data_IF_031581109470
#
_entry.id   IF_031581109470
#
_cell.length_a   1.000
_cell.length_b   1.000
_cell.length_c   1.000
_cell.angle_alpha   90.00
_cell.angle_beta   90.00
_cell.angle_gamma   90.00
#
_symmetry.space_group_name_H-M   'P 1'
#
loop_
_entity.id
_entity.type
_entity.pdbx_description
1 polymer ?
#
# COMPACT_ATOMS: atom_id res chain seq x y z
N UNK A 1 -0.48 -2.11 39.16
CA UNK A 1 0.58 -0.97 38.05
C UNK A 1 -0.27 0.40 37.57
N UNK A 2 0.38 1.04 37.88
CA UNK A 2 -0.48 2.61 37.52
C UNK A 2 -0.04 2.60 35.98
N UNK A 3 -1.25 2.89 35.78
CA UNK A 3 -1.81 2.48 34.07
C UNK A 3 -0.91 4.19 33.02
N UNK A 4 -0.48 4.03 32.18
CA UNK A 4 0.77 5.27 31.63
C UNK A 4 -0.17 5.94 31.35
N UNK A 5 0.09 7.02 30.93
CA UNK A 5 -1.02 8.37 30.36
C UNK A 5 -1.69 7.97 28.80
N UNK A 6 -0.50 7.27 28.47
CA UNK A 6 -0.59 7.26 26.87
C UNK A 6 -1.90 5.97 26.82
N UNK A 7 -2.19 4.89 27.78
CA UNK A 7 -2.81 3.90 27.83
C UNK A 7 -4.45 4.16 28.26
N UNK A 8 -5.04 5.38 28.05
CA UNK A 8 -6.16 6.03 28.46
C UNK A 8 -6.05 7.46 27.53
N UNK A 9 -5.41 7.11 26.26
CA UNK A 9 -6.04 8.27 25.22
C UNK A 9 -7.25 7.16 24.51
N UNK A 10 -8.42 8.02 24.20
CA UNK A 10 -9.38 7.77 23.88
C UNK A 10 -9.93 8.88 23.04
N UNK A 11 -11.16 8.87 22.19
CA UNK A 11 -11.49 9.82 21.49
C UNK A 11 -12.33 10.58 22.42
N UNK A 12 -12.95 10.46 23.25
CA UNK A 12 -13.69 11.10 24.40
C UNK A 12 -12.81 12.24 25.38
N UNK A 13 -11.45 11.37 25.37
CA UNK A 13 -10.02 12.34 25.78
C UNK A 13 -9.71 12.90 25.16
N UNK A 14 -9.29 13.21 23.81
CA UNK A 14 -9.16 13.66 23.04
C UNK A 14 -9.78 15.37 22.59
N UNK A 15 -11.37 14.70 22.39
CA UNK A 15 -12.33 15.63 22.19
C UNK A 15 -12.45 16.91 23.51
N UNK A 16 -12.09 16.31 24.85
CA UNK A 16 -12.21 17.31 25.83
C UNK A 16 -11.20 18.21 25.68
N UNK A 17 -9.83 17.69 25.52
CA UNK A 17 -8.64 18.49 25.28
C UNK A 17 -8.91 19.15 23.93
N UNK A 18 -9.49 19.08 23.15
CA UNK A 18 -9.91 20.26 22.09
C UNK A 18 -10.69 21.07 22.41
N UNK A 19 -11.64 21.27 23.03
CA UNK A 19 -12.53 21.69 23.66
C UNK A 19 -11.63 22.91 24.24
N UNK A 20 -10.67 22.10 25.40
CA UNK A 20 -9.23 22.88 26.01
C UNK A 20 -9.01 24.22 25.70
N UNK A 21 -8.75 23.77 24.19
CA UNK A 21 -7.87 25.12 23.38
C UNK A 21 -8.44 26.06 23.16
N UNK A 22 -7.70 27.37 23.04
CA UNK A 22 -7.64 28.30 22.21
C UNK A 22 -8.45 28.25 20.85
N UNK A 23 -10.04 28.73 20.68
CA UNK A 23 -10.31 28.88 19.34
C UNK A 23 -9.61 29.16 17.79
N UNK A 24 -8.64 29.53 18.43
CA UNK A 24 -7.53 29.79 17.08
C UNK A 24 -6.59 28.34 16.64
N UNK A 25 -6.56 27.79 17.73
CA UNK A 25 -5.88 26.05 17.10
C UNK A 25 -7.26 24.70 16.60
N UNK A 26 -7.23 24.85 15.66
CA UNK A 26 -8.13 23.96 14.82
C UNK A 26 -8.47 22.56 15.96
N UNK A 27 -8.94 21.61 15.87
CA UNK A 27 -9.28 20.43 16.18
C UNK A 27 -8.21 19.23 15.91
N UNK A 28 -7.70 19.04 16.90
CA UNK A 28 -6.64 17.66 16.66
C UNK A 28 -7.18 16.73 16.32
N UNK A 29 -7.50 15.45 15.66
CA UNK A 29 -7.01 14.35 15.25
C UNK A 29 -6.19 13.45 15.53
N UNK A 30 -6.22 12.52 16.37
CA UNK A 30 -5.31 11.34 16.79
C UNK A 30 -5.20 10.26 15.81
N UNK A 31 -4.66 10.03 14.66
CA UNK A 31 -4.50 8.91 13.81
C UNK A 31 -3.67 7.64 14.42
N UNK A 32 -4.23 6.69 14.79
CA UNK A 32 -3.27 5.05 14.80
C UNK A 32 -3.21 4.87 13.52
N UNK A 33 -1.43 3.78 13.43
CA UNK A 33 -1.52 3.21 12.66
C UNK A 33 -0.45 2.00 12.94
N UNK A 34 -0.19 0.79 12.48
CA UNK A 34 0.12 -0.48 12.62
C UNK A 34 1.57 -0.12 12.44
N UNK A 35 2.20 0.42 12.16
CA UNK A 35 3.72 0.40 12.02
C UNK A 35 4.70 1.62 11.76
N UNK A 36 5.92 2.03 12.17
CA UNK A 36 6.59 2.97 11.85
C UNK A 36 6.38 3.48 10.38
N UNK A 37 6.43 2.03 9.15
CA UNK A 37 6.54 2.29 7.79
C UNK A 37 5.49 3.00 7.65
N UNK A 38 4.60 2.74 7.77
CA UNK A 38 2.86 3.37 7.77
C UNK A 38 2.56 4.98 8.26
N UNK A 39 3.66 5.53 8.80
CA UNK A 39 3.43 6.82 9.62
C UNK A 39 3.51 7.79 8.33
N UNK A 40 4.52 7.61 7.09
CA UNK A 40 4.87 8.26 6.09
C UNK A 40 3.78 8.28 5.12
N UNK A 41 3.36 7.43 5.11
CA UNK A 41 2.44 7.22 3.88
C UNK A 41 0.90 7.67 4.77
N UNK A 42 0.71 7.55 5.64
CA UNK A 42 -0.66 8.11 6.21
C UNK A 42 -0.81 9.47 6.46
N UNK A 43 0.37 9.90 6.77
CA UNK A 43 0.91 11.27 7.20
C UNK A 43 0.57 12.15 5.60
N UNK A 44 1.29 11.44 4.46
CA UNK A 44 1.10 12.44 3.00
C UNK A 44 -0.12 12.04 2.77
N UNK A 45 -1.21 10.90 2.81
CA UNK A 45 -2.47 10.77 2.81
C UNK A 45 -3.02 12.18 3.16
N UNK A 46 -2.98 12.67 4.89
CA UNK A 46 -3.94 12.76 5.78
C UNK A 46 -4.06 14.39 5.61
N UNK A 47 -2.50 14.79 4.81
CA UNK A 47 -2.18 15.67 4.45
C UNK A 47 -3.35 16.87 3.64
N UNK A 48 -3.79 16.33 2.94
CA UNK A 48 -4.64 16.40 1.83
C UNK A 48 -6.16 17.05 2.54
N UNK A 49 -6.18 16.73 3.75
CA UNK A 49 -7.51 16.96 4.53
C UNK A 49 -7.10 18.02 5.50
N UNK A 50 -6.10 18.40 5.68
CA UNK A 50 -5.29 18.92 6.80
C UNK A 50 -5.78 20.86 6.72
N UNK A 51 -6.39 21.22 7.19
CA UNK A 51 -6.99 22.81 7.00
C UNK A 51 -6.64 23.54 8.47
N UNK A 52 -7.10 25.25 8.25
CA UNK A 52 -6.78 25.86 9.72
C UNK A 52 -7.73 25.37 10.85
N UNK A 53 -8.97 24.66 10.63
CA UNK A 53 -9.80 24.03 11.32
C UNK A 53 -9.77 22.99 11.62
N UNK A 54 -9.09 21.58 11.08
CA UNK A 54 -8.85 20.11 11.40
C UNK A 54 -7.21 19.94 11.08
N UNK A 55 -6.49 19.23 12.24
CA UNK A 55 -4.90 19.08 11.74
C UNK A 55 -5.27 17.08 12.40
N UNK A 56 -4.25 16.41 11.74
CA UNK A 56 -3.68 14.87 11.71
C UNK A 56 -2.27 15.00 12.38
N UNK A 57 -2.61 14.08 13.59
CA UNK A 57 -1.55 13.74 14.37
C UNK A 57 -1.36 11.87 14.18
N UNK A 58 -0.47 11.79 13.56
CA UNK A 58 0.06 10.33 13.40
C UNK A 58 0.61 9.76 14.33
N UNK A 59 -0.03 8.74 14.89
CA UNK A 59 0.76 8.03 16.07
C UNK A 59 0.59 6.77 15.92
N UNK A 60 1.91 5.67 16.35
CA UNK A 60 1.87 4.22 17.01
C UNK A 60 1.09 3.80 18.53
N UNK A 61 0.24 3.33 18.42
CA UNK A 61 -0.22 2.91 19.60
C UNK A 61 0.45 2.59 20.80
N UNK A 62 0.61 2.84 21.48
CA UNK A 62 1.23 2.53 23.24
C UNK A 62 1.90 0.87 23.17
N UNK A 63 2.94 0.80 23.30
CA UNK A 63 3.51 -0.36 23.04
C UNK A 63 3.63 -1.49 24.60
N UNK A 64 2.58 -1.15 25.36
CA UNK A 64 2.82 -2.45 26.56
C UNK A 64 2.39 -3.28 26.45
N UNK A 65 1.42 -3.67 25.26
CA UNK A 65 1.11 -4.88 25.61
C UNK A 65 1.63 -5.73 24.10
N UNK A 66 1.91 -6.79 24.16
CA UNK A 66 2.45 -7.85 22.95
C UNK A 66 1.80 -7.91 21.64
N UNK A 67 0.42 -7.08 21.58
CA UNK A 67 -0.60 -6.71 20.38
C UNK A 67 -0.01 -5.88 19.68
N UNK A 68 0.63 -6.15 18.30
CA UNK A 68 0.70 -5.21 17.50
C UNK A 68 -0.03 -4.97 16.48
N UNK A 69 0.52 -4.06 15.25
CA UNK A 69 -0.32 -3.86 14.35
C UNK A 69 -1.97 -3.52 14.33
N UNK A 70 -2.86 -4.04 13.22
CA UNK A 70 -4.33 -3.61 13.05
C UNK A 70 -5.06 -3.73 14.40
N UNK A 71 -4.63 -4.98 15.50
CA UNK A 71 -5.70 -5.04 15.92
C UNK A 71 -5.72 -4.48 16.94
N UNK A 72 -4.54 -3.53 17.90
CA UNK A 72 -4.06 -2.63 18.56
C UNK A 72 -4.43 -1.19 18.19
N UNK A 73 -4.52 -1.33 16.46
CA UNK A 73 -5.05 0.05 16.19
C UNK A 73 -6.42 0.35 16.53
N UNK A 74 -6.93 -0.86 15.84
CA UNK A 74 -8.72 -1.13 16.24
C UNK A 74 -9.11 -1.09 17.37
N UNK A 75 -8.52 -1.70 18.48
CA UNK A 75 -8.87 -2.26 19.85
C UNK A 75 -9.15 -0.82 20.78
N UNK A 76 -8.92 0.28 19.96
CA UNK A 76 -9.25 1.60 21.59
C UNK A 76 -10.60 2.22 20.61
N UNK A 77 -11.07 3.07 21.59
CA UNK A 77 -12.44 3.50 21.77
C UNK A 77 -12.37 4.68 20.68
N UNK A 78 -12.54 4.63 19.47
CA UNK A 78 -11.89 4.88 18.34
C UNK A 78 -13.70 6.04 18.05
N UNK A 79 -13.58 7.08 17.39
CA UNK A 79 -14.56 8.25 17.16
C UNK A 79 -14.02 9.58 16.35
N UNK A 80 -14.53 10.42 16.92
CA UNK A 80 -14.46 11.73 16.16
C UNK A 80 -12.73 12.50 16.56
N UNK A 81 -12.34 12.04 17.30
CA UNK A 81 -10.83 12.68 17.90
C UNK A 81 -9.97 11.49 17.99
N UNK A 82 -10.01 10.32 17.51
CA UNK A 82 -9.28 9.40 17.78
C UNK A 82 -9.68 8.20 16.57
N UNK A 83 -9.03 8.16 15.37
CA UNK A 83 -9.04 7.40 14.27
C UNK A 83 -8.56 6.19 14.09
N UNK A 84 -8.38 5.02 13.43
CA UNK A 84 -7.42 4.10 12.72
C UNK A 84 -7.15 4.18 11.51
N UNK A 85 -5.95 4.29 10.82
CA UNK A 85 -5.64 4.27 9.90
C UNK A 85 -5.02 2.82 9.47
N UNK A 86 -5.44 0.92 8.98
CA UNK A 86 -4.55 0.39 8.59
C UNK A 86 -4.99 -0.54 7.33
N UNK A 87 -3.78 -1.23 7.08
CA UNK A 87 -3.73 -2.18 5.74
C UNK A 87 -5.15 -3.06 5.78
N UNK A 88 -5.52 -2.83 4.60
CA UNK A 88 -6.88 -3.88 4.53
C UNK A 88 -6.25 -5.47 4.38
N UNK A 89 -5.24 -5.86 4.43
CA UNK A 89 -4.64 -7.04 4.19
C UNK A 89 -5.62 -7.71 3.08
N UNK A 90 -6.40 -9.38 3.68
CA UNK A 90 -7.43 -9.99 2.69
C UNK A 90 -8.72 -9.34 3.82
N UNK A 91 -9.01 -8.87 4.39
CA UNK A 91 -9.98 -8.73 5.23
C UNK A 91 -10.71 -7.53 4.37
N UNK A 92 -10.71 -6.78 3.52
CA UNK A 92 -11.31 -6.56 2.33
C UNK A 92 -12.05 -7.41 1.15
N UNK A 93 -11.23 -8.35 1.34
CA UNK A 93 -11.60 -9.40 -0.15
C UNK A 93 -12.34 -10.44 0.98
N UNK A 94 -12.34 -10.52 2.19
CA UNK A 94 -13.15 -11.01 3.19
C UNK A 94 -14.50 -10.98 3.07
N UNK A 95 -15.00 -9.52 2.72
CA UNK A 95 -15.59 -8.90 3.13
C UNK A 95 -16.45 -8.68 4.51
N UNK A 96 -17.60 -9.01 4.83
CA UNK A 96 -17.84 -9.63 6.60
C UNK A 96 -17.63 -11.07 6.89
N UNK A 97 -16.98 -11.63 6.31
CA UNK A 97 -16.95 -12.94 6.82
C UNK A 97 -15.90 -13.24 7.97
N UNK A 98 -15.35 -12.57 8.62
CA UNK A 98 -14.41 -12.93 9.67
C UNK A 98 -15.10 -11.72 10.54
N UNK A 99 -15.26 -12.09 12.23
CA UNK A 99 -15.47 -10.81 12.87
C UNK A 99 -14.38 -9.28 13.12
N UNK A 100 -13.56 -9.79 12.26
CA UNK A 100 -12.45 -8.54 12.14
C UNK A 100 -12.56 -8.23 11.02
N UNK A 101 -12.38 -8.34 9.93
CA UNK A 101 -13.11 -7.98 8.23
C UNK A 101 -14.21 -7.13 8.39
N UNK A 102 -15.49 -7.60 9.16
CA UNK A 102 -16.77 -6.73 9.81
C UNK A 102 -16.44 -5.73 10.98
N UNK A 103 -15.41 -5.68 11.81
CA UNK A 103 -15.23 -4.60 12.36
C UNK A 103 -14.25 -3.56 11.57
N UNK A 104 -12.84 -3.91 10.74
CA UNK A 104 -12.85 -3.05 9.78
C UNK A 104 -13.41 -2.59 9.19
N UNK A 105 -14.79 -2.94 8.05
CA UNK A 105 -15.88 -2.30 7.03
C UNK A 105 -16.96 -1.58 7.72
N UNK A 106 -16.87 -1.74 9.26
CA UNK A 106 -18.14 -1.15 9.59
C UNK A 106 -18.21 -0.47 10.71
N UNK A 107 -16.69 -0.18 10.85
CA UNK A 107 -16.66 0.69 11.91
C UNK A 107 -16.22 2.28 10.98
N UNK A 108 -16.77 3.73 11.08
CA UNK A 108 -16.58 4.71 10.06
C UNK A 108 -15.19 5.40 10.67
N UNK A 109 -14.58 5.27 12.15
CA UNK A 109 -13.17 5.31 12.11
C UNK A 109 -12.13 4.71 11.80
N UNK A 110 -12.47 3.74 10.86
CA UNK A 110 -11.41 2.75 11.03
C UNK A 110 -11.56 3.06 9.07
N UNK A 111 -10.37 3.51 9.05
CA UNK A 111 -9.81 4.10 7.71
C UNK A 111 -8.66 2.61 7.15
N UNK A 112 -9.22 2.20 5.85
CA UNK A 112 -7.83 1.19 5.38
C UNK A 112 -7.92 1.28 4.20
N UNK A 113 -6.47 0.97 3.40
CA UNK A 113 -6.01 1.14 2.17
C UNK A 113 -7.05 0.64 1.08
N UNK A 114 -7.70 -0.59 0.87
CA UNK A 114 -8.50 -1.12 0.11
C UNK A 114 -8.12 -1.94 -0.85
N UNK A 115 -6.63 -1.62 -0.87
CA UNK A 115 -5.74 -2.50 -1.50
C UNK A 115 -5.17 -3.60 -0.27
N UNK A 116 -4.31 -4.59 -0.55
CA UNK A 116 -3.50 -5.17 0.38
C UNK A 116 -3.07 -4.61 1.14
N UNK A 117 -2.00 -3.61 1.26
CA UNK A 117 -1.16 -2.62 2.18
C UNK A 117 -0.43 -1.37 1.57
N UNK A 118 0.02 -0.82 2.35
CA UNK A 118 0.60 0.41 1.92
C UNK A 118 1.62 0.23 0.59
N UNK A 119 2.61 -1.00 0.76
CA UNK A 119 3.38 -1.31 -0.34
C UNK A 119 2.62 -1.45 -2.06
N UNK A 120 1.52 -1.81 -2.11
CA UNK A 120 0.80 -2.00 -3.26
C UNK A 120 0.42 -0.64 -3.65
N UNK A 121 0.28 0.63 -3.11
CA UNK A 121 0.19 1.91 -3.83
C UNK A 121 1.49 2.35 -3.82
N UNK A 122 2.62 1.62 -3.15
CA UNK A 122 3.92 2.37 -3.53
C UNK A 122 4.43 1.27 -4.82
N UNK A 123 3.79 0.58 -5.04
CA UNK A 123 4.29 -0.45 -6.37
C UNK A 123 2.89 -0.15 -7.40
N UNK A 124 2.65 1.01 -7.55
CA UNK A 124 1.26 1.37 -8.44
C UNK A 124 2.02 1.36 -9.69
N UNK A 125 1.54 0.45 -10.78
CA UNK A 125 2.45 0.55 -11.57
C UNK A 125 2.77 1.71 -12.67
N UNK A 126 1.46 2.77 -12.73
CA UNK A 126 1.78 4.29 -13.52
C UNK A 126 3.26 4.99 -13.00
N UNK A 127 3.23 4.45 -11.55
CA UNK A 127 4.06 5.51 -10.90
C UNK A 127 5.68 4.74 -11.07
N UNK A 128 5.86 3.55 -11.70
CA UNK A 128 7.37 3.01 -11.52
C UNK A 128 8.39 3.64 -12.12
N UNK A 129 7.70 4.02 -13.81
CA UNK A 129 8.88 4.58 -14.56
C UNK A 129 9.24 5.66 -13.92
N UNK A 130 8.37 6.90 -13.19
CA UNK A 130 8.71 7.65 -12.42
C UNK A 130 9.77 7.68 -10.99
N UNK A 131 10.08 6.37 -10.42
CA UNK A 131 10.69 5.94 -9.47
C UNK A 131 11.94 5.55 -9.96
N UNK A 132 11.78 5.06 -11.82
CA UNK A 132 13.28 4.99 -11.97
C UNK A 132 14.16 6.18 -12.42
N UNK A 133 12.97 7.32 -12.75
CA UNK A 133 13.47 8.79 -13.63
C UNK A 133 14.02 9.28 -11.94
N UNK A 134 13.39 8.93 -10.77
CA UNK A 134 14.08 9.71 -9.61
C UNK A 134 14.87 9.09 -8.86
N UNK A 135 15.49 7.97 -9.24
CA UNK A 135 16.50 6.53 -8.63
C UNK A 135 17.32 6.97 -9.13
N UNK A 136 17.59 7.36 -10.62
CA UNK A 136 18.46 7.33 -11.71
C UNK A 136 18.99 8.90 -12.93
N UNK A 137 17.97 9.68 -12.43
CA UNK A 137 18.04 11.05 -12.99
C UNK A 137 18.03 10.63 -14.66
N UNK A 138 17.87 9.44 -15.14
CA UNK A 138 17.67 9.06 -16.55
C UNK A 138 16.19 8.95 -17.17
N UNK A 139 15.45 9.31 -18.07
CA UNK A 139 13.75 9.55 -18.25
C UNK A 139 13.77 8.38 -19.42
N UNK A 140 14.98 7.71 -19.46
CA UNK A 140 15.13 6.43 -21.09
C UNK A 140 14.17 5.63 -20.40
N UNK A 141 12.99 5.06 -21.08
CA UNK A 141 12.14 4.14 -21.05
C UNK A 141 13.02 2.92 -21.32
N UNK A 142 13.19 1.44 -21.09
CA UNK A 142 13.87 0.40 -21.06
C UNK A 142 12.99 -0.83 -21.21
N UNK A 143 11.29 -0.67 -20.84
CA UNK A 143 10.94 -1.60 -20.95
C UNK A 143 9.00 -0.90 -20.31
N UNK A 144 8.09 -1.28 -21.19
CA UNK A 144 6.80 -0.33 -20.44
C UNK A 144 6.35 -1.25 -19.30
N UNK A 145 6.53 -0.47 -18.45
CA UNK A 145 6.59 -1.23 -16.47
C UNK A 145 4.54 -1.60 -16.45
N UNK A 146 4.54 -0.30 -17.64
CA UNK A 146 2.68 -0.40 -16.93
C UNK A 146 2.37 -1.68 -17.82
N UNK A 147 2.51 -1.52 -19.12
CA UNK A 147 2.27 -3.18 -19.62
C UNK A 147 2.70 -4.62 -18.99
N UNK A 148 4.31 -4.47 -18.77
CA UNK A 148 4.38 -5.45 -17.91
C UNK A 148 3.65 -6.01 -16.80
N UNK A 149 3.49 -5.29 -16.13
CA UNK A 149 2.83 -5.10 -14.48
C UNK A 149 1.60 -5.79 -15.09
N UNK A 150 0.90 -5.15 -15.97
CA UNK A 150 -0.50 -5.61 -16.57
C UNK A 150 -0.49 -6.76 -17.15
N UNK A 151 0.45 -7.52 -17.74
CA UNK A 151 0.47 -8.94 -17.86
C UNK A 151 0.79 -9.81 -16.56
N UNK A 152 1.96 -9.27 -15.99
CA UNK A 152 1.91 -9.71 -14.34
C UNK A 152 0.87 -9.87 -13.89
N UNK A 153 -0.24 -8.88 -13.59
CA UNK A 153 -1.79 -9.15 -12.97
C UNK A 153 -2.45 -10.10 -13.25
N UNK A 154 -2.80 -10.12 -14.94
CA UNK A 154 -3.08 -11.58 -15.64
C UNK A 154 -2.37 -12.76 -14.80
N UNK A 155 -1.43 -12.95 -15.40
CA UNK A 155 -1.20 -14.45 -14.80
C UNK A 155 -0.87 -14.93 -13.71
N UNK A 156 -0.93 -13.82 -12.57
CA UNK A 156 -1.10 -14.02 -11.30
C UNK A 156 -2.74 -14.28 -11.02
N UNK A 157 -3.36 -13.61 -11.54
CA UNK A 157 -4.89 -13.63 -11.51
C UNK A 157 -5.27 -14.95 -10.88
N UNK A 158 -5.31 -16.14 -11.56
CA UNK A 158 -6.40 -17.12 -10.97
C UNK A 158 -5.38 -17.67 -9.99
N UNK A 159 -4.36 -18.08 -9.84
CA UNK A 159 -3.59 -18.10 -7.95
C UNK A 159 -3.87 -16.99 -7.00
N UNK A 160 -4.73 -15.63 -7.40
CA UNK A 160 -5.17 -15.01 -6.16
C UNK A 160 -6.35 -15.48 -5.57
N UNK A 161 -7.34 -15.84 -6.94
CA UNK A 161 -8.81 -16.41 -6.91
C UNK A 161 -8.89 -17.25 -5.84
N UNK A 162 -7.93 -18.41 -6.20
CA UNK A 162 -7.36 -19.92 -5.47
C UNK A 162 -6.81 -19.27 -3.93
N UNK A 163 -6.14 -18.17 -3.51
CA UNK A 163 -5.73 -18.13 -2.29
C UNK A 163 -6.78 -17.33 -1.22
N UNK A 164 -7.68 -16.61 -2.06
CA UNK A 164 -8.91 -15.86 -1.30
C UNK A 164 -9.96 -17.03 -1.25
N UNK A 165 -9.99 -17.90 -2.19
CA UNK A 165 -10.91 -18.84 -1.55
C UNK A 165 -10.62 -19.79 -0.66
N UNK A 166 -9.33 -20.14 -0.83
CA UNK A 166 -8.74 -20.89 0.57
C UNK A 166 -8.85 -20.25 2.27
N UNK A 167 -8.56 -19.18 1.84
CA UNK A 167 -8.39 -17.74 3.06
C UNK A 167 -10.32 -17.92 3.28
N UNK A 168 -11.09 -17.69 3.00
CA UNK A 168 -12.40 -17.86 3.45
C UNK A 168 -12.87 -19.26 3.66
N UNK A 169 -12.12 -20.44 3.75
CA UNK A 169 -12.55 -22.14 3.85
C UNK A 169 -11.80 -22.62 5.86
N UNK A 170 -10.77 -21.24 5.81
CA UNK A 170 -9.50 -21.77 6.93
C UNK A 170 -8.62 -22.55 6.16
N UNK A 171 -8.50 -22.76 5.16
CA UNK A 171 -7.49 -23.75 4.47
C UNK A 171 -6.14 -23.29 4.15
N UNK A 172 -5.71 -21.65 4.51
CA UNK A 172 -4.86 -21.14 4.11
C UNK A 172 -3.46 -21.78 4.54
N UNK A 173 -3.55 -22.65 5.69
CA UNK A 173 -2.48 -23.63 6.01
C UNK A 173 -1.80 -24.62 4.72
N UNK A 174 -2.86 -24.74 3.96
CA UNK A 174 -2.73 -25.69 2.54
C UNK A 174 -2.04 -24.96 1.91
N UNK A 175 -2.01 -23.50 1.26
CA UNK A 175 -1.12 -22.71 0.91
C UNK A 175 -1.23 -21.51 1.58
N UNK A 176 -0.16 -21.25 2.16
CA UNK A 176 -0.06 -19.73 2.68
C UNK A 176 0.71 -19.12 1.90
N UNK A 177 0.57 -17.62 3.02
CA UNK A 177 0.95 -16.33 1.86
C UNK A 177 2.43 -16.52 1.43
N UNK A 178 3.34 -17.30 1.93
CA UNK A 178 4.51 -17.84 1.53
C UNK A 178 4.65 -19.13 0.22
N UNK A 179 3.99 -19.22 0.75
CA UNK A 179 3.85 -20.07 -0.64
C UNK A 179 3.44 -19.68 -1.76
N UNK A 180 2.22 -18.99 -1.94
CA UNK A 180 1.84 -17.66 -2.90
C UNK A 180 3.41 -16.90 -3.32
N UNK A 181 3.49 -16.70 -2.21
CA UNK A 181 5.00 -15.60 -2.62
C UNK A 181 6.29 -16.04 -3.66
N UNK A 182 6.24 -17.33 -3.48
CA UNK A 182 7.20 -18.41 -4.29
C UNK A 182 6.76 -18.70 -5.56
N UNK A 183 5.25 -18.80 -5.77
CA UNK A 183 5.09 -19.05 -6.90
C UNK A 183 4.93 -17.92 -7.82
N UNK A 184 4.80 -16.88 -7.43
CA UNK A 184 4.42 -15.28 -8.34
C UNK A 184 5.94 -14.28 -8.07
N UNK A 185 6.76 -14.84 -7.48
CA UNK A 185 8.18 -13.59 -7.24
C UNK A 185 9.26 -14.85 -7.92
N UNK A 186 9.78 -13.50 -8.73
CA UNK A 186 11.00 -13.89 -9.79
C UNK A 186 12.13 -13.20 -9.18
N UNK A 187 13.43 -13.55 -9.74
CA UNK A 187 14.85 -12.96 -9.56
C UNK A 187 14.41 -11.97 -10.79
N UNK A 188 16.27 -11.06 -10.92
CA UNK A 188 16.08 -9.97 -11.60
C UNK A 188 15.52 -10.77 -12.92
N UNK A 189 15.03 -8.99 -13.62
CA UNK A 189 14.15 -9.44 -15.05
C UNK A 189 15.32 -9.45 -15.82
N UNK A 190 15.29 -9.49 -17.11
CA UNK A 190 16.18 -9.12 -18.50
C UNK A 190 15.90 -8.30 -19.07
N UNK A 191 16.13 -7.10 -19.01
CA UNK A 191 15.52 -6.11 -19.81
C UNK A 191 15.74 -5.87 -21.08
N UNK A 192 16.22 -6.95 -21.87
CA UNK A 192 16.11 -7.18 -23.28
C UNK A 192 15.18 -8.45 -23.64
N UNK A 193 14.39 -9.11 -22.65
CA UNK A 193 13.63 -10.49 -23.28
C UNK A 193 12.98 -10.35 -21.65
N UNK A 194 11.72 -9.02 -21.42
CA UNK A 194 11.00 -8.85 -20.06
C UNK A 194 10.15 -10.51 -20.26
N UNK A 195 9.69 -10.60 -21.30
CA UNK A 195 8.51 -11.74 -21.83
C UNK A 195 8.90 -12.79 -20.95
N UNK A 196 10.20 -13.24 -21.08
CA UNK A 196 10.63 -14.38 -20.45
C UNK A 196 10.19 -14.72 -18.68
N UNK A 197 10.26 -13.82 -17.64
CA UNK A 197 9.89 -13.56 -16.82
C UNK A 197 8.36 -13.97 -16.56
N UNK A 198 7.95 -13.31 -17.93
CA UNK A 198 6.22 -13.46 -17.44
C UNK A 198 6.06 -15.06 -17.64
N UNK A 199 6.46 -15.36 -19.01
CA UNK A 199 6.26 -16.94 -19.18
C UNK A 199 6.72 -17.95 -17.83
N UNK A 200 7.40 -17.49 -17.05
CA UNK A 200 8.27 -17.72 -16.07
C UNK A 200 7.12 -18.07 -14.75
N UNK A 201 6.60 -16.88 -14.40
CA UNK A 201 5.41 -16.57 -13.57
C UNK A 201 4.58 -17.23 -13.84
N UNK A 202 3.82 -17.11 -15.46
CA UNK A 202 2.56 -17.96 -16.14
C UNK A 202 2.94 -19.64 -15.75
N UNK A 203 3.96 -19.92 -15.83
CA UNK A 203 4.44 -21.63 -15.74
C UNK A 203 4.06 -22.38 -14.31
N UNK A 204 4.80 -21.54 -13.66
CA UNK A 204 4.63 -21.70 -11.97
C UNK A 204 3.35 -21.25 -11.51
N UNK A 205 2.62 -20.58 -11.64
CA UNK A 205 0.83 -20.08 -11.57
C UNK A 205 0.07 -21.35 -12.13
N UNK A 206 0.09 -21.85 -13.28
CA UNK A 206 -0.35 -22.25 -14.08
C UNK A 206 -0.26 -24.28 -13.27
N UNK A 207 0.48 -24.42 -12.97
CA UNK A 207 1.24 -25.61 -12.02
C UNK A 207 0.53 -25.89 -11.42
N UNK A 208 0.76 -24.82 -10.26
CA UNK A 208 0.15 -24.77 -8.97
C UNK A 208 -1.49 -24.78 -8.97
N UNK A 209 -2.18 -24.21 -9.57
CA UNK A 209 -3.66 -24.02 -9.72
C UNK A 209 -3.95 -25.14 -9.75
N UNK A 210 -3.12 -25.84 -11.20
CA UNK A 210 -3.71 -27.33 -11.55
C UNK A 210 -3.80 -28.42 -10.04
N UNK A 211 -2.69 -28.05 -9.27
CA UNK A 211 -2.44 -28.57 -8.54
C UNK A 211 -3.69 -28.43 -7.22
N UNK A 212 -3.81 -27.80 -7.25
CA UNK A 212 -4.91 -27.07 -6.37
C UNK A 212 -6.59 -27.48 -7.03
N UNK A 213 -6.74 -27.62 -7.99
CA UNK A 213 -7.73 -27.77 -8.97
C UNK A 213 -8.03 -29.25 -8.70
N UNK A 214 -7.47 -30.36 -7.94
CA UNK A 214 -7.20 -31.85 -7.88
C UNK A 214 -7.15 -31.21 -6.85
N UNK A 215 -6.53 -30.83 -5.99
CA UNK A 215 -7.12 -31.06 -4.06
C UNK A 215 -7.95 -30.29 -3.90
N UNK A 216 -8.44 -29.82 -4.18
CA UNK A 216 -9.76 -29.23 -3.78
C UNK A 216 -11.08 -29.30 -4.88
N UNK A 217 -11.49 -30.33 -5.10
CA UNK A 217 -12.15 -30.47 -6.08
C UNK A 217 -13.34 -29.53 -6.32
N UNK A 218 -14.29 -29.85 -4.81
CA UNK A 218 -15.13 -28.77 -4.23
C UNK A 218 -15.56 -27.15 -4.50
N UNK A 219 -13.76 -26.64 -4.82
CA UNK A 219 -14.08 -25.69 -5.20
C UNK A 219 -14.12 -24.64 -6.73
N UNK A 220 -14.54 -25.98 -7.26
CA UNK A 220 -14.43 -25.70 -8.88
C UNK A 220 -16.01 -25.18 -9.22
N UNK A 221 -17.22 -25.47 -8.22
CA UNK A 221 -18.31 -24.91 -8.54
C UNK A 221 -18.48 -23.75 -7.80
N UNK A 222 -17.87 -23.04 -6.86
CA UNK A 222 -17.43 -21.62 -6.15
C UNK A 222 -16.38 -20.87 -7.10
N UNK A 223 -15.53 -21.64 -7.42
CA UNK A 223 -14.70 -20.70 -8.14
C UNK A 223 -15.08 -19.26 -9.11
N UNK A 224 -15.93 -19.73 -9.81
CA UNK A 224 -16.70 -18.48 -10.90
C UNK A 224 -17.25 -17.63 -10.33
N UNK A 225 -18.07 -17.69 -9.47
CA UNK A 225 -19.28 -16.98 -8.37
C UNK A 225 -17.79 -15.80 -7.44
N UNK A 226 -16.80 -16.52 -7.14
CA UNK A 226 -15.85 -15.68 -5.99
C UNK A 226 -15.33 -14.97 -7.26
N UNK A 227 -14.55 -15.36 -8.38
CA UNK A 227 -14.51 -14.57 -10.11
C UNK A 227 -15.07 -13.51 -9.57
N UNK A 228 -16.60 -13.36 -9.87
CA UNK A 228 -17.46 -12.43 -10.10
C UNK A 228 -17.17 -11.57 -8.87
N UNK A 229 -17.61 -11.88 -7.87
CA UNK A 229 -17.57 -11.35 -6.48
C UNK A 229 -16.19 -10.17 -6.33
N UNK A 230 -15.29 -10.89 -6.11
CA UNK A 230 -14.19 -10.26 -7.01
C UNK A 230 -14.09 -9.03 -7.25
N UNK A 231 -14.61 -9.02 -8.32
CA UNK A 231 -14.38 -7.98 -9.84
C UNK A 231 -15.35 -6.98 -9.41
N UNK A 232 -16.70 -6.98 -8.39
CA UNK A 232 -17.33 -6.19 -8.09
C UNK A 232 -16.86 -5.55 -7.08
N UNK A 233 -15.68 -5.44 -6.49
CA UNK A 233 -15.09 -5.29 -5.63
C UNK A 233 -13.78 -4.46 -5.93
N UNK A 234 -13.96 -4.25 -7.49
CA UNK A 234 -12.78 -3.85 -8.09
C UNK A 234 -11.71 -4.68 -8.09
N UNK A 235 -11.46 -5.87 -8.28
CA UNK A 235 -10.30 -6.48 -8.39
C UNK A 235 -10.69 -7.41 -9.90
N UNK A 236 -10.00 -6.94 -10.97
CA UNK A 236 -9.33 -7.78 -11.72
C UNK A 236 -8.94 -8.03 -12.10
N UNK A 237 -8.25 -9.00 -13.18
CA UNK A 237 -7.08 -9.92 -13.97
C UNK A 237 -6.22 -8.62 -13.74
N UNK A 238 -5.92 -7.58 -14.13
CA UNK A 238 -5.33 -5.96 -14.28
C UNK A 238 -4.88 -5.90 -13.37
N UNK A 239 -6.01 -5.79 -12.38
CA UNK A 239 -5.31 -4.96 -11.19
C UNK A 239 -5.14 -6.08 -9.96
N UNK A 240 -5.12 -7.45 -10.08
CA UNK A 240 -4.71 -8.04 -8.81
C UNK A 240 -3.64 -8.44 -8.28
N UNK A 241 -2.34 -7.95 -9.22
CA UNK A 241 -1.48 -7.53 -7.82
C UNK A 241 -1.20 -6.61 -6.85
N UNK A 242 -2.72 -5.59 -7.20
CA UNK A 242 -2.87 -4.72 -5.85
C UNK A 242 -3.39 -4.98 -4.76
N UNK A 243 -3.72 -6.25 -4.42
CA UNK A 243 -4.45 -7.17 -3.55
C UNK A 243 -3.49 -8.65 -3.60
N UNK A 244 -2.41 -8.85 -3.68
CA UNK A 244 -1.84 -10.04 -3.17
C UNK A 244 -0.68 -9.38 -2.02
N UNK A 245 0.13 -9.76 -0.91
CA UNK A 245 0.81 -9.35 0.29
C UNK A 245 1.34 -8.26 -0.64
N UNK A 246 1.69 -7.11 0.00
CA UNK A 246 2.21 -6.16 -0.53
C UNK A 246 4.24 -6.50 -0.30
N UNK A 247 4.13 -6.99 0.88
CA UNK A 247 5.65 -7.28 0.52
C UNK A 247 6.38 -8.11 -0.04
N UNK A 248 5.37 -8.97 -0.47
CA UNK A 248 5.69 -9.89 -1.62
C UNK A 248 5.98 -9.25 -3.06
N UNK A 249 4.80 -8.70 -3.01
CA UNK A 249 4.73 -7.29 -4.18
C UNK A 249 6.36 -6.53 -4.76
N UNK A 250 6.51 -5.71 -3.18
CA UNK A 250 7.59 -4.68 -3.36
C UNK A 250 8.54 -5.54 -3.51
N UNK A 251 8.94 -6.28 -2.39
CA UNK A 251 10.56 -7.26 -2.44
C UNK A 251 10.67 -8.50 -3.72
N UNK A 252 9.72 -8.84 -3.86
CA UNK A 252 9.90 -10.32 -5.00
C UNK A 252 9.41 -10.17 -6.35
N UNK A 253 8.59 -8.98 -6.78
CA UNK A 253 8.69 -8.44 -7.56
C UNK A 253 8.76 -7.09 -8.48
N UNK A 254 8.73 -6.06 -8.09
CA UNK A 254 8.83 -4.87 -8.00
C UNK A 254 10.44 -4.39 -7.80
N UNK A 255 10.90 -4.46 -6.98
CA UNK A 255 12.48 -4.14 -6.72
C UNK A 255 13.11 -5.58 -7.75
N UNK A 256 12.82 -6.52 -7.74
CA UNK A 256 13.89 -7.41 -8.99
C UNK A 256 13.57 -7.05 -10.42
N UNK A 257 12.01 -6.12 -10.91
CA UNK A 257 11.60 -5.68 -11.92
C UNK A 257 12.70 -4.25 -11.93
N UNK A 258 12.85 -3.32 -11.42
CA UNK A 258 13.56 -2.53 -11.22
C UNK A 258 15.07 -2.19 -10.96
N UNK A 259 15.52 -3.19 -10.16
CA UNK A 259 16.80 -3.22 -9.99
C UNK A 259 17.51 -2.97 -11.25
N UNK A 260 17.70 -4.26 -12.54
CA UNK A 260 18.38 -4.30 -13.00
C UNK A 260 18.23 -3.08 -14.27
N UNK A 261 17.22 -2.49 -14.92
CA UNK A 261 16.14 -1.70 -15.31
C UNK A 261 17.47 -0.19 -14.35
N UNK A 262 17.38 0.03 -13.45
CA UNK A 262 17.95 1.10 -12.58
C UNK A 262 19.26 1.12 -12.76
N UNK A 263 20.27 -0.03 -12.97
CA UNK A 263 21.58 -0.31 -12.89
C UNK A 263 22.08 -0.28 -14.28
N UNK A 264 21.07 -0.61 -15.41
CA UNK A 264 21.64 -0.40 -16.92
C UNK A 264 21.21 1.31 -16.94
N UNK A 265 20.13 2.07 -16.90
CA UNK A 265 19.79 3.44 -16.94
C UNK A 265 21.38 4.26 -16.21
N UNK A 266 21.43 3.76 -14.82
CA UNK A 266 23.11 4.45 -14.18
C UNK A 266 24.29 4.69 -15.30
N UNK A 267 24.47 3.22 -15.77
CA UNK A 267 24.95 2.92 -16.30
C UNK A 267 24.97 3.68 -17.87
N UNK A 268 24.34 3.75 -18.39
CA UNK A 268 24.20 4.84 -19.74
C UNK A 268 24.55 5.91 -19.90
N UNK A 269 23.94 6.55 -18.24
CA UNK A 269 24.22 7.90 -18.08
C UNK A 269 25.78 7.89 -17.63
N UNK A 270 26.37 7.19 -17.06
CA UNK A 270 27.80 7.43 -16.62
C UNK A 270 28.29 7.15 -17.87
N UNK A 271 27.93 6.47 -19.08
CA UNK A 271 29.02 6.11 -20.52
C UNK A 271 29.02 7.53 -20.94
N UNK A 272 27.68 8.34 -21.46
CA UNK A 272 27.40 9.87 -21.44
C UNK A 272 27.89 10.57 -21.19
N UNK A 273 28.39 10.87 -19.70
CA UNK A 273 28.86 11.75 -18.77
C UNK A 273 30.66 11.58 -19.25
N UNK A 274 31.19 10.22 -19.35
CA UNK A 274 32.40 9.78 -20.10
C UNK A 274 33.00 9.83 -21.47
N UNK A 275 31.59 9.70 -22.39
CA UNK A 275 31.81 10.10 -23.64
C UNK A 275 31.97 12.01 -23.93
N UNK A 276 30.60 12.79 -23.14
CA UNK A 276 31.04 14.21 -23.48
C UNK A 276 32.02 14.91 -22.79
N UNK A 277 32.80 14.34 -21.77
CA UNK A 277 33.96 14.79 -21.04
C UNK A 277 35.14 15.26 -21.60
N UNK A 278 35.54 16.99 -21.92
CA UNK A 278 36.43 17.46 -22.97
C UNK A 278 38.03 17.07 -21.77
N UNK A 279 37.69 16.77 -20.59
CA UNK A 279 39.24 15.98 -20.03
C UNK A 279 38.51 15.49 -18.53
N UNK A 280 40.13 14.74 -18.35
CA UNK A 280 39.70 13.64 -17.27
C UNK A 280 39.27 14.61 -16.09
N UNK A 281 39.51 15.54 -15.57
CA UNK A 281 39.14 16.50 -14.09
C UNK A 281 37.46 17.11 -14.03
N UNK A 282 37.27 17.31 -15.72
CA UNK A 282 35.68 17.56 -15.63
C UNK A 282 35.05 15.98 -15.67
N UNK A 283 35.53 14.55 -16.27
CA UNK A 283 34.84 13.45 -16.10
C UNK A 283 34.67 13.22 -14.82
N UNK A 284 35.76 13.50 -13.63
CA UNK A 284 35.79 12.94 -12.93
C UNK A 284 34.52 13.51 -11.66
N UNK A 285 34.86 14.85 -12.13
CA UNK A 285 33.93 15.87 -11.26
C UNK A 285 32.22 15.71 -11.63
N UNK A 286 31.94 15.51 -12.84
CA UNK A 286 30.60 15.21 -13.71
C UNK A 286 29.85 13.92 -13.06
N UNK A 287 30.94 13.11 -12.89
CA UNK A 287 30.40 11.54 -12.12
C UNK A 287 30.37 11.42 -11.03
N UNK A 288 31.06 11.87 -9.86
CA UNK A 288 30.91 12.27 -8.68
C UNK A 288 29.67 13.02 -8.57
N UNK A 289 29.16 13.87 -8.92
CA UNK A 289 28.40 14.87 -9.29
C UNK A 289 26.51 14.25 -9.29
N UNK A 290 27.20 13.64 -10.55
CA UNK A 290 26.04 12.31 -10.79
C UNK A 290 25.64 11.23 -9.44
N UNK A 291 27.11 10.59 -9.25
CA UNK A 291 26.48 9.79 -8.21
C UNK A 291 26.26 10.29 -6.86
N UNK A 292 26.35 11.21 -6.63
CA UNK A 292 25.73 11.69 -5.26
C UNK A 292 24.58 12.23 -5.25
N UNK A 293 23.88 12.38 -6.72
CA UNK A 293 22.55 12.71 -6.72
C UNK A 293 21.31 11.55 -7.25
N UNK A 294 22.26 11.03 -7.14
CA UNK A 294 21.20 9.10 -7.24
C UNK A 294 20.58 8.77 -6.08
N UNK A 295 19.90 8.10 -6.53
CA UNK A 295 18.93 7.33 -4.67
C UNK A 295 18.65 5.66 -5.00
N UNK A 296 18.23 4.99 -4.29
CA UNK A 296 18.03 4.21 -4.14
C UNK A 296 16.70 3.51 -4.58
N UNK A 297 16.00 2.95 -5.74
CA UNK A 297 14.78 3.33 -6.22
C UNK A 297 13.73 2.41 -5.25
N UNK A 298 14.39 1.28 -4.33
CA UNK A 298 13.43 1.19 -2.86
C UNK A 298 12.60 2.40 -2.20
N UNK A 299 13.74 3.65 -1.62
CA UNK A 299 13.30 4.73 -1.77
C UNK A 299 12.44 5.79 -2.07
N UNK A 300 12.49 5.89 -3.68
CA UNK A 300 12.28 5.91 -4.56
C UNK A 300 10.53 6.06 -4.61
N UNK A 301 10.29 4.75 -4.71
CA UNK A 301 8.96 4.18 -4.83
C UNK A 301 8.27 4.30 -3.55
N UNK A 302 8.68 4.30 -2.46
CA UNK A 302 8.04 4.85 -0.69
C UNK A 302 7.68 6.13 -0.91
N UNK A 303 8.26 6.97 -1.73
CA UNK A 303 7.68 8.42 -2.15
C UNK A 303 7.28 8.85 -3.26
N UNK A 304 6.62 7.89 -3.97
CA UNK A 304 5.95 7.91 -5.26
C UNK A 304 4.31 8.58 -4.99
N UNK A 305 4.09 9.32 -5.85
CA UNK A 305 2.64 9.61 -5.51
C UNK A 305 1.42 9.64 -6.56
N UNK A 306 2.01 8.53 -7.65
CA UNK A 306 1.01 8.29 -8.76
C UNK A 306 -0.12 7.39 -8.51
N UNK A 307 0.14 6.60 -7.56
CA UNK A 307 -1.04 5.70 -6.72
C UNK A 307 -2.27 6.70 -6.23
N UNK A 308 -2.33 8.05 -5.72
CA UNK A 308 -3.45 8.63 -6.08
C UNK A 308 -4.22 8.80 -6.97
N UNK A 309 -3.95 8.43 -8.45
CA UNK A 309 -4.52 7.97 -9.49
C UNK A 309 -6.12 6.84 -9.46
N UNK A 310 -5.31 6.35 -8.82
CA UNK A 310 -6.01 4.35 -8.40
C UNK A 310 -7.45 5.00 -8.28
N UNK A 311 -8.28 3.92 -8.69
CA UNK A 311 -9.70 3.78 -7.80
C UNK A 311 -10.08 3.39 -6.61
N UNK A 312 -8.89 2.84 -5.89
CA UNK A 312 -8.95 1.93 -4.55
C UNK A 312 -8.39 3.36 -3.61
N UNK A 313 -7.73 4.21 -3.92
CA UNK A 313 -7.40 5.74 -3.06
C UNK A 313 -8.46 6.28 -4.04
N UNK A 314 -8.74 6.66 -4.52
CA UNK A 314 -10.08 7.47 -4.94
C UNK A 314 -11.26 7.00 -4.01
N UNK A 315 -11.55 5.66 -3.61
CA UNK A 315 -12.46 5.50 -2.31
C UNK A 315 -11.87 5.83 -0.89
N UNK A 316 -10.63 5.60 -0.86
CA UNK A 316 -10.24 6.04 0.76
C UNK A 316 -10.21 7.72 0.34
N UNK A 317 -10.12 8.31 -0.41
CA UNK A 317 -9.88 9.66 -0.60
C UNK A 317 -11.42 10.40 -0.24
N UNK A 318 -12.41 9.55 -0.79
CA UNK A 318 -14.00 9.70 -0.32
C UNK A 318 -14.16 9.42 1.14
N UNK A 319 -14.04 8.20 1.95
CA UNK A 319 -14.17 8.31 3.32
C UNK A 319 -13.90 9.00 4.12
N UNK A 320 -12.47 9.21 3.78
CA UNK A 320 -11.85 10.29 4.74
C UNK A 320 -12.44 12.00 4.13
N UNK A 321 -12.71 12.31 3.25
CA UNK A 321 -13.37 13.30 2.86
C UNK A 321 -14.48 13.33 3.87
N UNK A 322 -15.52 12.64 3.63
CA UNK A 322 -17.04 12.62 4.37
C UNK A 322 -16.69 12.77 5.88
N UNK A 323 -15.81 12.09 6.52
CA UNK A 323 -15.50 12.03 7.49
C UNK A 323 -14.70 13.41 7.90
N UNK A 324 -14.34 14.41 7.34
CA UNK A 324 -14.06 15.14 7.32
C UNK A 324 -14.59 16.93 7.46
N UNK A 325 -15.51 16.55 6.60
CA UNK A 325 -17.02 17.18 6.41
C UNK A 325 -17.31 17.24 7.93
N UNK A 326 -18.03 16.05 8.01
CA UNK A 326 -18.89 15.62 9.48
C UNK A 326 -18.10 16.56 10.60
N UNK A 327 -16.61 15.78 10.78
CA UNK A 327 -16.44 16.73 11.90
C UNK A 327 -16.36 18.11 11.98
N UNK A 328 -16.07 18.87 11.06
CA UNK A 328 -15.99 20.26 10.28
C UNK A 328 -17.43 21.11 10.89
N UNK A 329 -18.61 20.27 10.52
CA UNK A 329 -20.06 20.43 10.36
C UNK A 329 -20.03 20.62 11.73
N UNK A 330 -19.76 19.57 12.86
CA UNK A 330 -20.01 19.56 14.15
C UNK A 330 -19.60 20.77 15.25
N UNK A 331 -18.25 20.95 14.52
CA UNK A 331 -17.70 22.34 15.23
C UNK A 331 -18.07 23.33 14.98
N UNK A 332 -19.00 23.56 13.55
CA UNK A 332 -19.48 24.94 13.89
C UNK A 332 -20.99 24.69 14.38
N UNK A 333 -21.57 24.30 14.48
CA UNK A 333 -22.81 23.49 15.17
C UNK A 333 -22.54 24.10 16.75
N UNK A 334 -21.55 23.16 17.53
CA UNK A 334 -20.87 23.63 18.64
C UNK A 334 -20.80 25.25 18.91
N UNK A 335 -20.12 26.10 17.68
CA UNK A 335 -20.13 26.99 18.21
C UNK A 335 -21.17 28.56 18.32
N UNK A 336 -22.41 27.87 16.95
CA UNK A 336 -23.28 28.78 17.23
C UNK A 336 -24.35 28.30 17.93
N UNK A 337 -23.71 27.24 19.08
CA UNK A 337 -24.90 27.03 20.54
C UNK A 337 -24.52 27.90 21.56
N UNK A 338 -23.57 28.24 21.80
CA UNK A 338 -22.46 28.93 22.64
C UNK A 338 -22.43 30.35 22.38
N UNK A 339 -22.77 31.28 21.49
CA UNK A 339 -22.69 32.40 20.88
C UNK A 339 -24.65 32.93 20.81
#
# INVERSE_FOLDING_TARGET
>A
MARRLTDNISSSYIEAANRLKPKRKGRRVVVYVESYDDVLFWRSVLEEFESPTVHFEVLLPSRNTLAKGKKLAMSHELGDGLIACVDADYDYLMQRRTEHSQKMLDNPFVFHTYVYAIENYQCYAPGLHEACVMATLNDRELIDLEEFMRQYSVAIWPLLVWSVWLYRHDLYKQFSIQDMAQEVGFHDVNTYHPEDTLEYVRRHVNKTVNWMQRSFPEAKKAYEPLKQELQKLGVTPETAYMYMQGHTLFDSVVLPLLGPICTQLRRERENEIKRLACHEKQRQNELSCYQHSVAPVDVMLKKGVKFRESEPYQQLRRDLSAFVERISMSAQDANAVEG
#
